data_IF_417099978434
#
_entry.id   IF_417099978434
#
_cell.length_a   1.000
_cell.length_b   1.000
_cell.length_c   1.000
_cell.angle_alpha   90.00
_cell.angle_beta   90.00
_cell.angle_gamma   90.00
#
_symmetry.space_group_name_H-M   'P 1'
#
loop_
_entity.id
_entity.type
_entity.pdbx_description
1 polymer ?
#
# COMPACT_ATOMS: atom_id res chain seq x y z
N UNK A 1 0.52 25.02 -8.05
CA UNK A 1 0.55 23.74 -8.02
C UNK A 1 1.13 22.97 -7.03
N UNK A 2 -0.42 22.56 -5.87
CA UNK A 2 0.06 21.63 -4.80
C UNK A 2 0.15 20.23 -4.94
N UNK A 3 1.53 19.56 -4.78
CA UNK A 3 0.99 18.09 -5.02
C UNK A 3 0.95 17.44 -3.52
N UNK A 4 -0.26 16.98 -3.85
CA UNK A 4 -1.04 15.80 -2.69
C UNK A 4 -1.13 14.49 -2.88
N UNK A 5 0.45 13.93 -3.58
CA UNK A 5 0.55 12.72 -3.06
C UNK A 5 1.74 12.24 -1.86
N UNK A 6 1.11 12.10 -0.39
CA UNK A 6 1.87 11.99 0.28
C UNK A 6 2.98 10.46 0.62
N UNK A 7 3.89 10.60 -0.53
CA UNK A 7 4.90 9.49 0.04
C UNK A 7 5.63 9.24 0.95
N UNK A 8 5.67 8.12 1.88
CA UNK A 8 6.51 8.28 3.06
C UNK A 8 7.74 6.78 2.26
N UNK A 9 8.89 7.28 2.31
CA UNK A 9 10.06 6.51 2.28
C UNK A 9 10.51 5.68 3.68
N UNK A 10 10.06 4.49 3.52
CA UNK A 10 10.59 3.55 4.50
C UNK A 10 11.55 2.36 4.18
N UNK A 11 13.02 3.43 4.41
CA UNK A 11 14.35 2.70 4.11
C UNK A 11 14.82 0.95 4.72
N UNK A 12 14.58 0.50 4.29
CA UNK A 12 15.09 -0.65 4.52
C UNK A 12 16.31 -1.22 4.03
N UNK A 13 17.33 -0.68 4.79
CA UNK A 13 18.81 -0.73 4.55
C UNK A 13 19.57 -0.46 3.63
N UNK A 14 20.89 -0.66 3.66
CA UNK A 14 21.66 0.30 2.01
C UNK A 14 22.47 -1.71 1.17
N UNK A 15 21.46 -2.11 1.19
CA UNK A 15 21.95 -3.64 0.96
C UNK A 15 20.44 -4.44 -0.09
N UNK A 16 19.63 -3.84 0.55
CA UNK A 16 18.29 -4.16 -0.33
C UNK A 16 17.42 -2.79 -1.02
N UNK A 17 17.23 -2.94 -1.99
CA UNK A 17 16.36 -1.90 -3.14
C UNK A 17 15.41 -1.33 -2.37
N UNK A 18 15.01 -0.06 -2.51
CA UNK A 18 14.11 1.22 -1.71
C UNK A 18 12.56 0.57 -2.10
N UNK A 19 11.73 0.06 -1.34
CA UNK A 19 10.63 0.07 -1.14
C UNK A 19 9.79 0.91 -0.65
N UNK A 20 8.79 1.82 -0.88
CA UNK A 20 7.61 2.92 -0.52
C UNK A 20 6.47 2.04 -0.72
N UNK A 21 5.85 3.16 0.01
CA UNK A 21 4.53 2.92 -0.06
C UNK A 21 3.63 4.53 -0.22
N UNK A 22 2.45 3.91 -1.13
CA UNK A 22 1.84 5.47 -1.69
C UNK A 22 0.28 4.77 -1.20
N UNK A 23 -0.25 6.58 -0.67
CA UNK A 23 -1.72 6.91 -0.15
C UNK A 23 -2.44 7.22 -1.50
N UNK A 24 -3.30 6.59 -2.28
CA UNK A 24 -4.37 6.68 -3.60
C UNK A 24 -4.55 8.03 -2.47
N UNK A 25 -5.01 8.57 -3.92
CA UNK A 25 -6.16 9.95 -4.13
C UNK A 25 -7.25 9.88 -5.26
N UNK A 26 -7.69 8.76 -4.86
CA UNK A 26 -9.19 8.16 -5.84
C UNK A 26 -10.18 9.54 -5.99
N UNK A 27 -10.34 10.45 -5.26
CA UNK A 27 -11.36 11.58 -5.51
C UNK A 27 -10.27 12.75 -6.28
N UNK A 28 -9.21 12.63 -6.90
CA UNK A 28 -8.57 13.40 -7.49
C UNK A 28 -9.16 13.43 -9.09
N UNK A 29 -8.69 14.66 -9.82
CA UNK A 29 -8.37 14.30 -11.08
C UNK A 29 -7.93 13.35 -11.35
N UNK A 30 -6.72 13.26 -11.51
CA UNK A 30 -5.59 12.16 -12.02
C UNK A 30 -6.38 10.62 -11.61
N UNK A 31 -5.92 9.98 -12.79
CA UNK A 31 -6.33 8.58 -12.24
C UNK A 31 -4.87 7.74 -11.96
N UNK A 32 -5.20 6.52 -11.69
CA UNK A 32 -4.04 5.58 -11.63
C UNK A 32 -2.95 5.69 -11.75
N UNK A 33 -2.97 5.29 -13.31
CA UNK A 33 -2.13 5.91 -13.70
C UNK A 33 -0.73 7.02 -13.60
N UNK A 34 -1.54 8.20 -13.72
CA UNK A 34 -0.72 9.48 -13.70
C UNK A 34 -0.53 9.58 -12.41
N UNK A 35 -1.37 9.27 -11.35
CA UNK A 35 -0.65 9.09 -9.65
C UNK A 35 0.28 8.58 -9.90
N UNK A 36 0.50 7.15 -10.18
CA UNK A 36 1.13 6.24 -10.09
C UNK A 36 2.91 6.87 -10.99
N UNK A 37 3.02 7.52 -12.28
CA UNK A 37 3.35 7.99 -13.24
C UNK A 37 4.39 8.99 -12.05
N UNK A 38 3.55 10.13 -11.64
CA UNK A 38 4.46 11.02 -11.02
C UNK A 38 5.29 11.03 -9.70
N UNK A 39 5.36 9.31 -8.79
CA UNK A 39 6.08 8.49 -7.94
C UNK A 39 7.28 8.48 -8.09
N UNK A 40 6.78 7.78 -9.61
CA UNK A 40 8.48 7.37 -10.50
C UNK A 40 9.27 8.50 -10.81
N UNK A 41 8.61 9.81 -11.25
CA UNK A 41 9.54 10.36 -11.74
C UNK A 41 9.68 11.42 -11.11
N UNK A 42 9.41 11.44 -9.77
CA UNK A 42 9.84 12.00 -8.46
C UNK A 42 10.91 11.53 -7.85
N UNK A 43 11.14 9.67 -7.83
CA UNK A 43 12.06 9.72 -7.12
C UNK A 43 13.28 9.45 -8.12
N UNK A 44 12.83 8.64 -9.72
CA UNK A 44 14.03 8.92 -10.94
C UNK A 44 14.06 10.43 -10.93
N UNK A 45 14.11 11.28 -11.04
CA UNK A 45 14.61 12.50 -10.36
C UNK A 45 15.16 12.84 -9.90
N UNK A 46 15.32 12.34 -8.52
CA UNK A 46 15.81 12.03 -7.35
C UNK A 46 17.47 11.20 -7.04
N UNK A 47 17.18 10.27 -8.09
CA UNK A 47 18.15 9.18 -8.27
C UNK A 47 17.81 7.80 -7.25
N UNK A 48 16.77 7.86 -6.96
CA UNK A 48 16.15 6.64 -6.49
C UNK A 48 15.82 5.57 -6.97
N UNK A 49 16.27 4.36 -7.32
CA UNK A 49 16.08 3.47 -7.81
C UNK A 49 15.22 2.35 -6.84
N UNK A 50 13.52 2.50 -7.33
CA UNK A 50 12.54 1.69 -6.58
C UNK A 50 12.82 0.56 -7.47
N UNK A 51 12.62 -0.75 -5.73
CA UNK A 51 12.24 -2.19 -6.18
C UNK A 51 10.60 -2.38 -6.10
N UNK A 52 9.87 -1.56 -5.26
CA UNK A 52 8.61 -1.78 -5.27
C UNK A 52 7.97 -1.22 -4.81
N UNK A 53 7.02 -0.58 -4.99
CA UNK A 53 5.76 0.35 -4.32
C UNK A 53 4.41 -0.48 -3.59
N UNK A 54 4.08 0.15 -2.74
CA UNK A 54 2.95 -0.62 -1.76
C UNK A 54 1.98 0.24 -2.04
N UNK A 55 0.78 -0.16 -2.47
CA UNK A 55 -0.99 0.81 -2.51
C UNK A 55 -1.12 0.59 -1.46
N UNK A 56 -1.19 1.20 -0.61
CA UNK A 56 -2.23 1.75 0.73
C UNK A 56 -3.93 1.72 0.07
N UNK A 57 -4.38 0.16 0.33
CA UNK A 57 -5.99 0.24 -0.10
C UNK A 57 -6.33 -0.25 1.31
N UNK A 58 -6.52 0.88 2.17
CA UNK A 58 -7.36 1.18 3.29
C UNK A 58 -8.07 2.16 4.01
N UNK A 59 -8.61 2.10 5.10
CA UNK A 59 -9.69 3.32 5.25
C UNK A 59 -10.69 3.52 4.60
N UNK A 60 -11.64 2.91 4.36
CA UNK A 60 -12.96 2.72 2.63
C UNK A 60 -13.56 3.67 2.95
N UNK A 61 -13.32 4.82 4.41
CA UNK A 61 -14.35 5.98 4.08
C UNK A 61 -13.41 6.94 2.93
N UNK A 62 -12.14 6.82 2.31
CA UNK A 62 -11.31 7.43 1.92
C UNK A 62 -11.27 7.29 0.17
N UNK A 63 -12.13 6.34 -0.15
CA UNK A 63 -12.14 5.71 -1.44
C UNK A 63 -13.26 5.85 -2.22
N UNK A 64 -13.58 5.50 -3.09
CA UNK A 64 -15.01 6.05 -4.01
C UNK A 64 -15.95 4.75 -3.46
N UNK A 65 -17.64 5.17 -3.36
CA UNK A 65 -18.17 4.83 -2.53
C UNK A 65 -19.07 3.57 -3.28
N UNK A 66 -18.15 3.64 -5.01
CA UNK A 66 -18.72 2.46 -5.88
C UNK A 66 -17.34 1.51 -5.49
N UNK A 67 -17.55 0.23 -5.76
CA UNK A 67 -15.99 -0.88 -5.57
C UNK A 67 -15.42 -0.79 -7.11
N UNK A 68 -16.14 -0.96 -7.99
CA UNK A 68 -16.09 -0.98 -9.52
C UNK A 68 -15.15 0.39 -9.91
N UNK A 69 -15.04 1.52 -9.14
CA UNK A 69 -14.22 2.32 -9.88
C UNK A 69 -12.88 2.42 -9.10
N UNK A 70 -12.73 1.63 -7.69
CA UNK A 70 -11.64 1.29 -7.09
C UNK A 70 -10.79 0.31 -7.64
N UNK A 71 -11.87 -0.77 -8.32
CA UNK A 71 -10.95 -1.75 -8.97
C UNK A 71 -10.16 -1.54 -10.52
N UNK A 72 -11.07 -0.23 -11.07
CA UNK A 72 -10.77 0.05 -12.27
C UNK A 72 -9.37 0.99 -11.70
N UNK A 73 -9.37 1.96 -10.82
CA UNK A 73 -8.42 2.69 -10.76
C UNK A 73 -6.87 1.90 -9.54
N UNK A 74 -7.45 0.91 -9.39
CA UNK A 74 -6.17 -0.03 -9.08
C UNK A 74 -5.52 -0.62 -10.47
N UNK A 75 -6.67 -1.21 -11.19
CA UNK A 75 -5.67 -1.85 -12.39
C UNK A 75 -5.55 -1.18 -13.12
N UNK A 76 -5.36 0.36 -13.59
CA UNK A 76 -4.90 1.38 -13.95
C UNK A 76 -3.24 1.53 -13.15
N UNK A 77 -3.31 1.51 -11.76
CA UNK A 77 -1.83 1.39 -11.41
C UNK A 77 -1.23 0.31 -11.45
N UNK A 78 -1.61 -0.94 -11.64
CA UNK A 78 -0.93 -2.00 -11.96
C UNK A 78 -0.29 -2.52 -13.43
N UNK A 79 -0.92 -2.26 -14.11
CA UNK A 79 -0.49 -1.86 -15.79
C UNK A 79 0.45 -0.32 -15.48
N UNK A 80 0.27 0.61 -14.76
CA UNK A 80 1.47 1.23 -15.01
C UNK A 80 2.94 0.63 -14.13
N UNK A 81 2.78 0.14 -13.16
CA UNK A 81 4.05 -0.40 -12.45
C UNK A 81 4.58 -1.51 -13.50
N UNK A 82 3.58 -2.13 -13.89
CA UNK A 82 4.33 -3.18 -15.09
C UNK A 82 5.15 -2.58 -15.95
N UNK A 83 4.84 -1.40 -16.97
CA UNK A 83 5.36 -0.45 -17.99
C UNK A 83 6.75 -0.16 -17.43
N UNK A 84 6.61 0.61 -15.68
CA UNK A 84 8.19 0.94 -15.19
C UNK A 84 8.88 0.23 -14.73
N UNK A 85 8.36 -1.45 -15.03
CA UNK A 85 9.38 -2.24 -14.12
C UNK A 85 9.37 -2.54 -12.97
N UNK A 86 8.32 -2.05 -11.90
CA UNK A 86 8.46 -1.78 -10.93
C UNK A 86 8.02 -2.69 -9.89
N UNK A 87 8.03 -3.62 -9.09
CA UNK A 87 7.17 -4.38 -8.03
C UNK A 87 5.49 -4.16 -7.52
N UNK A 88 4.79 -4.45 -7.80
CA UNK A 88 3.43 -4.03 -6.91
C UNK A 88 2.98 -4.98 -5.87
N UNK A 89 2.77 -4.28 -4.58
CA UNK A 89 1.92 -4.96 -3.79
C UNK A 89 0.77 -4.06 -3.48
N UNK A 90 -0.35 -5.05 -2.34
CA UNK A 90 -1.11 -3.79 -1.86
C UNK A 90 -0.85 -4.23 0.10
N UNK A 91 -1.39 -3.12 0.65
CA UNK A 91 -0.92 -2.92 2.13
C UNK A 91 -2.55 -2.87 2.18
N UNK A 92 -3.14 -4.35 2.74
CA UNK A 92 -4.69 -3.72 3.13
C UNK A 92 -4.99 -5.65 3.89
N UNK A 93 -6.39 -5.26 4.28
CA UNK A 93 -6.79 -6.63 5.34
C UNK A 93 -7.78 -6.89 4.80
N UNK A 94 -8.23 -7.83 5.06
CA UNK A 94 -10.09 -8.87 4.21
C UNK A 94 -11.03 -7.45 4.64
N UNK A 95 -11.22 -7.36 5.47
CA UNK A 95 -12.24 -6.23 5.63
C UNK A 95 -12.29 -4.99 5.06
N UNK A 96 -10.87 -4.30 4.89
CA UNK A 96 -10.37 -3.21 4.08
C UNK A 96 -10.93 -3.44 2.29
N UNK A 97 -10.03 -4.60 2.20
CA UNK A 97 -10.21 -4.53 1.08
C UNK A 97 -11.84 -5.41 0.44
N UNK A 98 -12.10 -6.06 1.18
CA UNK A 98 -13.72 -6.36 0.70
C UNK A 98 -14.79 -4.92 1.21
N UNK A 99 -14.66 -4.32 1.79
CA UNK A 99 -15.38 -2.91 1.30
C UNK A 99 -14.94 -1.80 0.44
N UNK A 100 -13.89 -1.70 0.03
CA UNK A 100 -13.12 -0.83 -1.07
C UNK A 100 -13.45 -1.61 -2.53
N UNK A 101 -13.13 -2.84 -2.50
CA UNK A 101 -13.34 -3.27 -3.92
C UNK A 101 -14.35 -4.74 -4.19
N UNK A 102 -15.17 -4.66 -2.85
CA UNK A 102 -16.46 -6.04 -2.86
C UNK A 102 -15.83 -7.33 -3.45
N UNK A 103 -13.88 -7.39 -2.48
CA UNK A 103 -13.68 -8.77 -2.52
C UNK A 103 -13.60 -9.10 -4.04
N UNK A 104 -13.12 -8.03 -4.88
CA UNK A 104 -12.92 -7.73 -5.99
C UNK A 104 -10.92 -9.24 -6.40
N UNK A 105 -11.16 -9.55 -7.32
CA UNK A 105 -10.29 -10.51 -8.09
C UNK A 105 -9.09 -9.74 -8.54
N UNK A 106 -7.84 -8.88 -8.12
CA UNK A 106 -6.76 -8.38 -9.15
C UNK A 106 -5.65 -9.35 -8.88
N UNK A 107 -5.02 -9.92 -9.97
CA UNK A 107 -3.90 -10.44 -10.31
C UNK A 107 -2.60 -9.40 -10.13
N UNK A 108 -1.17 -10.47 -9.50
CA UNK A 108 -0.07 -9.60 -9.86
C UNK A 108 0.89 -9.20 -8.47
N UNK A 109 -0.05 -8.42 -7.56
CA UNK A 109 0.12 -7.90 -6.25
C UNK A 109 0.50 -9.03 -5.24
N UNK A 110 1.15 -8.28 -4.22
CA UNK A 110 2.35 -9.20 -3.29
C UNK A 110 1.38 -8.56 -2.30
N UNK A 111 0.83 -9.07 -1.06
CA UNK A 111 0.21 -8.52 0.66
C UNK A 111 1.31 -8.15 0.80
N UNK A 112 0.98 -7.04 2.00
CA UNK A 112 1.11 -6.44 2.90
C UNK A 112 0.37 -6.38 3.69
N UNK A 113 -0.54 -7.40 4.64
CA UNK A 113 -1.33 -7.88 5.80
C UNK A 113 -1.48 -7.22 6.94
N UNK A 114 -1.93 -5.93 6.56
CA UNK A 114 -2.16 -5.31 8.43
C UNK A 114 -3.19 -5.53 9.71
N UNK A 115 -2.86 -6.25 10.34
CA UNK A 115 -3.32 -6.63 11.42
C UNK A 115 -3.01 -5.70 12.78
N UNK A 116 -3.67 -4.90 13.31
CA UNK A 116 -3.42 -4.48 14.59
C UNK A 116 -4.93 -4.15 15.93
N UNK A 117 -4.84 -3.90 16.86
CA UNK A 117 -5.56 -4.06 17.90
C UNK A 117 -6.25 -2.29 17.95
N UNK A 118 -5.21 -1.67 17.52
CA UNK A 118 -5.04 -0.26 17.63
C UNK A 118 -3.69 1.01 17.78
N UNK A 119 -3.64 2.10 17.64
CA UNK A 119 -2.28 2.24 17.64
C UNK A 119 -1.48 2.30 19.02
N UNK A 120 -0.54 2.34 19.29
CA UNK A 120 0.49 2.20 20.19
C UNK A 120 0.66 0.94 20.94
N UNK A 121 1.64 0.62 21.56
CA UNK A 121 2.06 -0.81 22.38
C UNK A 121 1.11 -1.50 22.74
N UNK A 122 -0.15 -1.52 23.01
CA UNK A 122 -1.03 -1.91 23.83
C UNK A 122 -2.20 -2.44 22.61
N UNK A 123 -2.17 -1.91 20.75
CA UNK A 123 -2.65 -2.33 19.86
C UNK A 123 -1.69 -3.18 18.55
N UNK A 124 -0.38 -3.37 19.74
CA UNK A 124 0.35 -4.51 18.72
C UNK A 124 -0.49 -5.87 18.46
N UNK A 125 -0.20 -6.81 17.87
CA UNK A 125 -0.16 -8.27 17.53
C UNK A 125 0.78 -8.98 16.95
N UNK A 126 0.63 -10.19 17.44
CA UNK A 126 2.13 -11.41 17.31
C UNK A 126 2.70 -10.66 15.63
N UNK A 127 3.90 -10.87 15.66
CA UNK A 127 4.62 -10.61 14.71
C UNK A 127 4.73 -12.31 13.73
N UNK A 128 3.78 -12.31 13.82
CA UNK A 128 3.50 -14.12 12.79
C UNK A 128 2.05 -13.73 11.83
N UNK A 129 1.88 -14.94 11.08
CA UNK A 129 0.27 -14.67 9.84
C UNK A 129 -0.67 -15.65 10.92
N UNK A 130 -0.74 -16.29 12.13
CA UNK A 130 -1.35 -17.07 12.15
C UNK A 130 -2.95 -16.29 12.42
N UNK A 131 -3.21 -15.67 12.21
CA UNK A 131 -4.39 -14.57 12.20
C UNK A 131 -5.01 -14.15 10.92
N UNK A 132 -3.71 -14.39 10.08
CA UNK A 132 -4.39 -14.44 8.30
C UNK A 132 -5.39 -15.73 7.35
N UNK A 133 -6.12 -15.03 7.67
CA UNK A 133 -7.19 -15.80 6.28
C UNK A 133 -6.79 -15.58 5.17
N UNK A 134 -7.19 -16.63 4.17
CA UNK A 134 -6.92 -16.32 2.97
C UNK A 134 -8.37 -15.09 2.27
N UNK A 135 -8.48 -14.52 1.28
CA UNK A 135 -8.96 -13.36 0.56
C UNK A 135 -9.17 -13.55 -0.73
N UNK A 136 -9.89 -12.84 -1.24
CA UNK A 136 -10.05 -12.74 -3.37
C UNK A 136 -8.61 -13.17 -3.57
N UNK A 137 -7.62 -13.01 -4.11
CA UNK A 137 -6.89 -14.33 -4.11
C UNK A 137 -5.31 -14.02 -3.54
N UNK A 138 -5.31 -13.64 -2.64
CA UNK A 138 -4.32 -13.32 -1.39
C UNK A 138 -4.55 -14.53 -1.11
N UNK A 139 -3.75 -15.65 -1.08
CA UNK A 139 -3.75 -16.91 -0.57
C UNK A 139 -2.38 -16.82 0.57
N UNK A 140 -0.97 -15.94 0.47
CA UNK A 140 -0.56 -15.58 1.78
C UNK A 140 0.05 -13.82 1.72
N UNK A 141 0.58 -13.44 2.68
CA UNK A 141 0.88 -12.48 2.88
C UNK A 141 2.57 -12.58 2.58
N UNK A 142 2.69 -11.62 2.17
CA UNK A 142 4.56 -11.53 2.43
C UNK A 142 5.31 -10.42 3.58
N UNK A 143 4.13 -9.42 4.32
CA UNK A 143 4.82 -8.48 4.70
C UNK A 143 3.72 -8.89 5.64
N UNK A 144 3.85 -8.36 7.36
CA UNK A 144 2.69 -8.24 8.16
C UNK A 144 3.17 -6.84 9.02
N UNK A 145 2.00 -5.75 9.05
CA UNK A 145 2.22 -4.91 10.01
C UNK A 145 1.68 -5.32 11.08
N UNK A 146 1.98 -5.50 12.21
CA UNK A 146 1.80 -5.77 13.50
C UNK A 146 1.79 -5.09 14.56
N UNK A 147 2.13 -3.57 14.45
CA UNK A 147 2.19 -2.57 14.98
C UNK A 147 2.25 -1.62 14.45
N UNK A 148 1.47 -0.25 15.10
CA UNK A 148 1.30 0.90 14.42
C UNK A 148 1.34 2.42 15.47
N UNK A 149 1.42 3.48 15.28
CA UNK A 149 1.96 4.58 15.88
C UNK A 149 2.64 4.58 17.58
N UNK A 150 3.93 4.15 17.34
CA UNK A 150 4.85 3.63 18.25
C UNK A 150 6.19 4.62 18.38
N UNK A 151 6.00 5.01 19.71
CA UNK A 151 7.36 5.97 19.92
C UNK A 151 8.32 4.93 20.63
N UNK A 152 9.40 5.35 19.02
CA UNK A 152 10.74 4.57 19.48
C UNK A 152 11.67 5.24 19.13
N UNK A 153 12.71 6.08 20.35
CA UNK A 153 13.48 7.01 20.32
C UNK A 153 13.04 8.19 20.20
N UNK A 154 11.88 8.69 20.59
CA UNK A 154 11.08 10.42 19.75
C UNK A 154 10.80 9.74 18.99
N UNK A 155 10.79 8.99 17.78
CA UNK A 155 9.82 9.01 16.54
C UNK A 155 8.95 7.67 16.14
N UNK A 156 7.99 7.97 15.60
CA UNK A 156 6.59 7.50 15.27
C UNK A 156 7.26 6.65 14.32
N UNK A 157 6.89 5.15 14.71
CA UNK A 157 7.43 4.58 13.49
C UNK A 157 6.16 2.79 13.76
N UNK A 158 6.07 2.43 12.38
CA UNK A 158 5.07 1.53 12.33
C UNK A 158 5.66 0.24 12.23
N UNK A 159 5.82 -0.81 13.14
CA UNK A 159 6.24 -1.92 12.72
C UNK A 159 5.76 -3.07 11.98
#
# INVERSE_FOLDING_TARGET
>A
MRFLSRTFVKNISARFGVEVYMTPQIRSTKNGTTQFAEIMYGLNSAGVKLNKVWIQVTSPVNWDPYPQNNVYFLNQIIAAAQRYGVGLGFYTNYYDWNQITNNAWVNGPQLWYWSVLGGGPRGETPANFDDFHPFAKFTKPTVKQFAQVEKICGITVNR
#
